data_IF_849437455177
#
_entry.id   IF_849437455177
#
_cell.length_a   1.000
_cell.length_b   1.000
_cell.length_c   1.000
_cell.angle_alpha   90.00
_cell.angle_beta   90.00
_cell.angle_gamma   90.00
#
_symmetry.space_group_name_H-M   'P 1'
#
loop_
_entity.id
_entity.type
_entity.pdbx_description
1 polymer ?
#
# COMPACT_ATOMS: atom_id res chain seq x y z
N UNK A 1 -7.26 -17.26 19.34
CA UNK A 1 -6.93 -17.78 18.34
C UNK A 1 -5.64 -17.29 17.32
N UNK A 2 -4.60 -18.20 17.01
CA UNK A 2 -3.28 -17.84 16.71
C UNK A 2 -3.45 -17.59 14.90
N UNK A 3 -3.00 -16.72 14.70
CA UNK A 3 -2.45 -16.14 12.96
C UNK A 3 -1.26 -15.69 12.93
N UNK A 4 -0.73 -16.91 11.91
CA UNK A 4 0.55 -16.50 11.14
C UNK A 4 0.20 -15.63 9.71
N UNK A 5 1.07 -14.60 9.18
CA UNK A 5 1.17 -14.33 7.85
C UNK A 5 2.54 -14.96 7.07
N UNK A 6 2.45 -15.66 6.09
CA UNK A 6 4.07 -16.19 5.34
C UNK A 6 4.55 -14.86 4.83
N UNK A 7 5.96 -15.47 5.13
CA UNK A 7 6.68 -14.55 4.06
C UNK A 7 6.45 -14.32 2.68
N UNK A 8 6.65 -12.76 2.17
CA UNK A 8 6.43 -12.82 0.26
C UNK A 8 4.43 -12.31 0.36
N UNK A 9 4.09 -12.50 1.59
CA UNK A 9 2.44 -12.32 1.65
C UNK A 9 2.36 -11.10 1.02
N UNK A 10 1.48 -9.95 0.53
CA UNK A 10 1.02 -8.81 0.08
C UNK A 10 -0.13 -9.00 0.21
N UNK A 11 -0.83 -8.20 1.56
CA UNK A 11 -2.41 -8.52 2.01
C UNK A 11 -2.98 -6.85 1.85
N UNK A 12 -3.93 -6.65 0.63
CA UNK A 12 -4.97 -5.98 0.86
C UNK A 12 -5.79 -6.01 2.21
N UNK A 13 -5.70 -4.62 2.65
CA UNK A 13 -6.42 -3.95 3.93
C UNK A 13 -7.26 -3.31 3.93
N UNK A 14 -8.54 -2.74 4.54
CA UNK A 14 -9.14 -1.65 4.67
C UNK A 14 -8.84 -0.67 5.78
N UNK A 15 -9.17 0.69 5.58
CA UNK A 15 -8.88 1.48 6.67
C UNK A 15 -10.00 0.91 7.81
N UNK A 16 -9.73 1.20 9.31
CA UNK A 16 -11.02 0.66 9.95
C UNK A 16 -10.61 1.60 11.67
N UNK A 17 -11.77 2.05 11.66
CA UNK A 17 -11.83 2.74 12.69
C UNK A 17 -13.11 3.22 13.39
N UNK A 18 -13.67 3.56 14.39
CA UNK A 18 -15.13 3.90 14.69
C UNK A 18 -16.03 4.90 14.31
N UNK A 19 -15.37 5.21 12.79
CA UNK A 19 -16.42 5.44 11.73
C UNK A 19 -16.79 4.74 10.79
N UNK A 20 -15.95 3.75 10.98
CA UNK A 20 -16.35 2.46 9.88
C UNK A 20 -17.50 1.56 10.02
N UNK A 21 -18.73 1.46 9.17
CA UNK A 21 -19.90 1.63 9.46
C UNK A 21 -20.09 -0.37 9.30
N UNK A 22 -19.51 -0.57 8.08
CA UNK A 22 -19.97 -1.65 7.46
C UNK A 22 -18.41 -2.48 6.84
N UNK A 23 -18.91 -3.51 6.15
CA UNK A 23 -17.33 -3.97 4.92
C UNK A 23 -17.55 -3.39 3.80
N UNK A 24 -18.70 -2.80 3.20
CA UNK A 24 -18.64 -1.98 1.75
C UNK A 24 -18.07 -0.49 2.07
N UNK A 25 -16.88 -0.60 3.07
CA UNK A 25 -16.56 1.11 3.28
C UNK A 25 -17.16 1.65 3.72
N UNK A 26 -18.75 1.80 3.79
CA UNK A 26 -19.55 2.81 4.03
C UNK A 26 -19.05 3.32 5.75
N UNK A 27 -18.89 5.02 5.38
CA UNK A 27 -18.23 5.52 7.25
C UNK A 27 -19.80 6.28 7.79
N UNK A 28 -19.74 6.18 8.94
CA UNK A 28 -20.56 6.71 9.71
C UNK A 28 -20.98 8.48 9.43
N UNK A 29 -19.84 9.10 9.11
CA UNK A 29 -20.07 10.36 9.31
C UNK A 29 -20.16 10.93 7.62
N UNK A 30 -19.77 9.85 6.70
CA UNK A 30 -20.22 10.10 5.03
C UNK A 30 -19.28 10.64 4.40
N UNK A 31 -17.56 10.50 5.31
CA UNK A 31 -16.31 10.44 4.94
C UNK A 31 -16.11 9.02 4.25
N UNK A 32 -15.18 9.44 2.83
CA UNK A 32 -14.48 8.14 2.32
C UNK A 32 -13.34 8.17 2.43
N UNK A 33 -12.73 7.01 2.17
CA UNK A 33 -11.35 6.63 2.81
C UNK A 33 -11.39 5.85 1.40
N UNK A 34 -10.18 6.15 0.07
CA UNK A 34 -10.15 5.69 -0.77
C UNK A 34 -8.36 5.10 -1.21
N UNK A 35 -7.75 5.13 0.02
CA UNK A 35 -6.26 4.44 0.01
C UNK A 35 -6.64 3.47 -0.74
N UNK A 36 -5.09 2.80 -1.59
CA UNK A 36 -4.72 1.47 -1.23
C UNK A 36 -3.84 0.99 0.14
N UNK A 37 -4.59 0.46 1.12
CA UNK A 37 -3.40 0.02 2.22
C UNK A 37 -3.31 -1.13 1.92
N UNK A 38 -1.41 -1.69 1.58
CA UNK A 38 -1.37 -2.83 1.99
C UNK A 38 -0.45 -3.12 3.32
N UNK A 39 -0.56 -4.74 3.47
CA UNK A 39 0.42 -5.21 4.65
C UNK A 39 1.31 -6.34 3.93
N UNK A 40 2.24 -6.29 3.89
CA UNK A 40 3.63 -6.40 3.34
C UNK A 40 4.84 -7.11 4.34
N UNK A 41 4.79 -8.56 3.76
CA UNK A 41 5.92 -9.23 4.26
C UNK A 41 7.24 -9.62 3.81
N UNK A 42 8.05 -9.39 3.65
CA UNK A 42 9.57 -9.44 3.26
C UNK A 42 10.19 -11.12 3.38
N UNK A 43 10.08 -11.56 2.19
CA UNK A 43 11.15 -13.07 2.07
C UNK A 43 12.39 -13.31 1.30
N UNK A 44 12.55 -14.29 0.72
CA UNK A 44 13.94 -14.58 -0.05
C UNK A 44 13.29 -14.09 -1.61
N UNK A 45 12.20 -14.21 -1.78
CA UNK A 45 11.60 -14.29 -3.12
C UNK A 45 11.17 -12.85 -3.78
N UNK A 46 10.84 -12.78 -4.89
CA UNK A 46 9.90 -12.02 -5.43
C UNK A 46 8.60 -12.38 -5.42
N UNK A 47 7.41 -11.38 -4.98
CA UNK A 47 6.46 -11.69 -4.99
C UNK A 47 5.08 -10.72 -5.40
N UNK A 48 4.02 -11.14 -5.76
CA UNK A 48 3.37 -10.41 -6.41
C UNK A 48 1.78 -10.60 -6.02
N UNK A 49 0.40 -9.43 -6.27
CA UNK A 49 -0.76 -9.25 -5.96
C UNK A 49 -1.07 -8.53 -6.80
N UNK A 50 -2.47 -9.01 -7.99
CA UNK A 50 -3.64 -8.76 -8.62
C UNK A 50 -4.89 -7.98 -7.96
N UNK A 51 -4.47 -6.67 -7.40
CA UNK A 51 -6.10 -6.05 -7.06
C UNK A 51 -7.18 -5.92 -7.88
N UNK A 52 -8.41 -6.32 -7.16
CA UNK A 52 -9.57 -6.06 -7.78
C UNK A 52 -10.30 -5.42 -7.60
N UNK A 53 -10.94 -4.57 -8.57
CA UNK A 53 -12.03 -3.29 -7.44
C UNK A 53 -13.54 -3.53 -8.75
N UNK A 54 -14.76 -3.31 -8.45
CA UNK A 54 -15.27 -2.88 -9.26
C UNK A 54 -16.79 -2.25 -8.40
N UNK A 55 -17.98 -1.96 -8.98
CA UNK A 55 -18.92 -0.70 -8.84
C UNK A 55 -19.69 -1.66 -7.28
N UNK A 56 -19.41 -2.73 -6.73
CA UNK A 56 -19.78 -3.71 -5.98
C UNK A 56 -21.97 -3.96 -5.59
N UNK A 57 -22.05 -3.66 -7.18
CA UNK A 57 -23.60 -3.20 -7.04
C UNK A 57 -24.38 -4.14 -8.40
N UNK A 58 -22.90 -4.15 -9.44
CA UNK A 58 -24.25 -5.02 -10.78
C UNK A 58 -22.94 -6.10 -10.73
N UNK A 59 -23.43 -7.13 -12.15
CA UNK A 59 -22.58 -8.03 -12.33
C UNK A 59 -21.70 -7.79 -13.57
N UNK A 60 -21.64 -6.50 -13.26
CA UNK A 60 -20.79 -6.24 -14.63
C UNK A 60 -19.21 -6.15 -14.93
N UNK A 61 -18.97 -6.59 -13.55
CA UNK A 61 -17.51 -7.54 -13.64
C UNK A 61 -17.08 -8.65 -14.66
N UNK A 62 -18.72 -8.89 -14.78
CA UNK A 62 -18.70 -10.24 -15.82
C UNK A 62 -18.56 -10.08 -17.49
N UNK A 63 -18.74 -8.50 -17.60
CA UNK A 63 -18.10 -7.70 -18.90
C UNK A 63 -17.03 -7.18 -18.76
N UNK A 64 -16.10 -7.73 -17.87
CA UNK A 64 -14.81 -6.56 -17.99
C UNK A 64 -15.02 -5.46 -16.98
N UNK A 65 -15.97 -4.86 -16.63
CA UNK A 65 -16.07 -3.40 -15.96
C UNK A 65 -15.27 -3.90 -14.62
N UNK A 66 -14.18 -3.80 -14.34
CA UNK A 66 -13.37 -3.85 -13.35
C UNK A 66 -12.22 -3.14 -13.15
N UNK A 67 -11.57 -2.22 -12.38
CA UNK A 67 -9.87 -1.87 -12.45
C UNK A 67 -9.52 -3.27 -11.94
N UNK A 68 -8.40 -3.44 -12.35
CA UNK A 68 -7.03 -4.05 -12.00
C UNK A 68 -5.83 -3.20 -11.36
N UNK A 69 -5.05 -3.39 -10.08
CA UNK A 69 -3.87 -3.15 -10.11
C UNK A 69 -3.07 -3.78 -9.74
N UNK A 70 -1.91 -4.38 -9.97
CA UNK A 70 -0.77 -4.99 -9.84
C UNK A 70 0.30 -4.70 -8.80
N UNK A 71 0.69 -5.42 -7.98
CA UNK A 71 1.65 -4.99 -6.78
C UNK A 71 2.48 -5.89 -7.18
N UNK A 72 4.20 -5.70 -6.82
CA UNK A 72 5.01 -6.55 -6.78
C UNK A 72 6.15 -6.08 -5.46
N UNK A 73 6.61 -6.94 -5.10
CA UNK A 73 7.25 -7.26 -3.91
C UNK A 73 8.88 -7.49 -4.00
N UNK A 74 9.81 -7.02 -4.30
CA UNK A 74 11.35 -7.68 -4.68
C UNK A 74 11.90 -7.31 -3.57
N UNK A 75 12.71 -8.40 -2.78
CA UNK A 75 13.91 -7.93 -1.64
C UNK A 75 15.08 -8.55 -2.73
N UNK A 76 16.29 -7.06 -2.46
CA UNK A 76 17.28 -7.30 -2.78
C UNK A 76 18.28 -6.91 -2.42
N UNK A 77 18.85 -7.69 -1.55
CA UNK A 77 20.08 -7.86 -0.25
C UNK A 77 19.47 -6.26 0.72
N UNK A 78 20.81 -5.56 0.32
CA UNK A 78 20.28 -4.28 1.40
C UNK A 78 19.39 -2.99 0.92
N UNK A 79 18.49 -3.26 -0.39
CA UNK A 79 16.62 -2.92 -0.54
C UNK A 79 15.85 -3.72 -0.72
N UNK A 80 14.77 -3.12 -0.97
CA UNK A 80 13.78 -3.41 -1.50
C UNK A 80 12.58 -2.77 -2.32
N UNK A 81 12.95 -3.27 -3.11
CA UNK A 81 11.72 -2.59 -4.37
C UNK A 81 10.08 -3.15 -4.30
N UNK A 82 9.22 -2.59 -4.03
CA UNK A 82 8.13 -2.33 -4.32
C UNK A 82 7.33 -1.84 -5.13
N UNK A 83 6.19 -1.96 -6.32
CA UNK A 83 5.98 -1.22 -6.89
C UNK A 83 3.86 -2.03 -6.62
N UNK A 84 3.44 -0.70 -7.12
CA UNK A 84 2.07 -0.38 -7.17
C UNK A 84 1.66 -0.26 -8.61
N UNK A 85 1.73 -0.82 -9.36
CA UNK A 85 1.73 -0.73 -10.75
C UNK A 85 0.59 0.20 -11.38
N UNK A 86 0.43 0.90 -12.69
CA UNK A 86 -0.59 1.76 -13.41
C UNK A 86 -1.63 0.84 -13.45
N UNK A 87 -3.31 1.14 -12.98
CA UNK A 87 -3.87 0.62 -13.11
C UNK A 87 -4.79 0.57 -14.47
N UNK A 88 -5.25 -1.08 -14.49
CA UNK A 88 -5.98 -1.43 -16.03
C UNK A 88 -7.57 -1.45 -15.77
N UNK A 89 -8.06 -1.17 -16.60
CA UNK A 89 -9.57 -1.05 -16.69
C UNK A 89 -10.28 -0.21 -16.07
N UNK A 90 -11.23 0.08 -16.20
CA UNK A 90 -12.51 1.08 -15.58
C UNK A 90 -13.89 0.10 -14.99
N UNK A 91 -14.76 1.02 -14.16
CA UNK A 91 -15.83 0.92 -13.83
C UNK A 91 -16.43 1.76 -13.09
N UNK A 92 -17.85 2.08 -13.65
CA UNK A 92 -18.55 3.55 -13.26
C UNK A 92 -18.49 3.72 -11.86
N UNK A 93 -17.78 5.17 -10.90
CA UNK A 93 -17.40 5.76 -10.46
C UNK A 93 -16.10 5.55 -9.82
N UNK A 94 -15.42 4.83 -10.40
CA UNK A 94 -13.95 4.49 -10.16
C UNK A 94 -12.92 5.71 -10.21
N UNK A 95 -12.07 5.98 -9.15
CA UNK A 95 -11.61 7.16 -8.78
C UNK A 95 -9.81 7.18 -10.20
N UNK A 96 -9.66 8.50 -9.85
CA UNK A 96 -8.60 8.33 -10.86
C UNK A 96 -7.19 8.63 -10.10
N UNK A 97 -7.27 9.06 -8.93
CA UNK A 97 -6.09 9.07 -8.10
C UNK A 97 -5.94 8.81 -6.39
N UNK A 98 -5.42 8.31 -5.64
CA UNK A 98 -5.19 7.58 -4.42
C UNK A 98 -3.93 7.48 -3.65
N UNK A 99 -3.84 7.69 -2.40
CA UNK A 99 -2.90 7.17 -2.02
C UNK A 99 -2.94 5.83 -1.79
N UNK A 100 -1.30 5.46 -1.90
CA UNK A 100 -0.67 4.44 -0.96
C UNK A 100 -0.44 4.58 0.30
N UNK A 101 -0.86 3.47 1.12
CA UNK A 101 -0.55 3.68 2.11
C UNK A 101 0.53 1.93 2.78
N UNK A 102 1.83 1.48 2.86
CA UNK A 102 2.16 0.49 2.66
C UNK A 102 2.89 0.20 4.52
N UNK A 103 2.23 -0.79 4.83
CA UNK A 103 3.07 -1.70 5.99
C UNK A 103 3.84 -2.69 5.66
N UNK A 104 5.26 -2.35 5.51
CA UNK A 104 6.08 -3.25 5.17
C UNK A 104 7.10 -3.89 6.76
N UNK A 105 7.00 -4.95 6.38
CA UNK A 105 7.77 -5.85 7.77
C UNK A 105 8.99 -6.68 6.80
N UNK A 106 10.25 -6.31 7.24
CA UNK A 106 11.00 -7.71 6.66
C UNK A 106 11.57 -7.99 8.09
N UNK A 107 12.60 -9.60 8.03
CA UNK A 107 12.89 -9.91 9.20
C UNK A 107 14.03 -9.40 10.03
N UNK A 108 14.86 -8.23 9.46
CA UNK A 108 16.33 -7.77 10.14
C UNK A 108 15.59 -6.54 11.01
N UNK A 109 15.86 -6.30 11.75
CA UNK A 109 15.80 -5.37 12.79
C UNK A 109 16.11 -3.92 12.04
N UNK A 110 16.78 -3.67 11.04
CA UNK A 110 17.49 -2.96 10.03
C UNK A 110 16.71 -1.59 9.88
N UNK A 111 16.89 -0.34 10.44
CA UNK A 111 16.38 0.81 10.08
C UNK A 111 16.41 1.24 8.35
N UNK A 112 15.60 1.94 7.85
CA UNK A 112 16.09 2.33 6.37
C UNK A 112 16.86 3.42 6.16
N UNK A 113 18.09 3.66 5.45
CA UNK A 113 18.43 4.70 5.27
C UNK A 113 17.84 5.75 4.83
N UNK A 114 17.20 5.39 3.68
CA UNK A 114 16.56 6.45 2.62
C UNK A 114 15.44 5.41 2.17
N UNK A 115 14.08 6.52 2.11
CA UNK A 115 12.85 5.60 0.93
C UNK A 115 12.84 6.78 0.00
N UNK A 116 13.04 5.80 -1.59
CA UNK A 116 12.40 6.86 -2.75
C UNK A 116 10.98 6.04 -3.05
N UNK A 117 10.13 7.37 -3.67
CA UNK A 117 9.11 7.06 -4.42
C UNK A 117 9.57 8.05 -5.80
N UNK A 118 9.43 6.68 -6.90
CA UNK A 118 9.68 7.76 -8.19
C UNK A 118 10.93 8.43 -8.53
N UNK A 119 12.07 7.52 -7.70
CA UNK A 119 13.42 8.14 -7.56
C UNK A 119 13.59 9.58 -7.12
N UNK A 120 12.31 10.05 -6.22
CA UNK A 120 12.51 11.13 -5.50
C UNK A 120 12.25 10.52 -3.94
N UNK A 121 13.16 11.14 -2.70
CA UNK A 121 13.41 11.11 -1.43
C UNK A 121 12.36 11.42 -0.66
N UNK A 122 11.19 10.15 -0.11
CA UNK A 122 10.32 10.44 0.88
C UNK A 122 11.23 10.62 1.93
N UNK A 123 10.15 12.12 2.85
CA UNK A 123 10.46 12.58 4.34
C UNK A 123 10.31 11.50 5.34
N UNK A 124 11.27 11.47 6.31
CA UNK A 124 10.99 10.33 7.04
C UNK A 124 10.21 11.40 8.39
N UNK A 125 9.36 10.68 9.12
CA UNK A 125 8.37 11.78 9.80
C UNK A 125 9.15 11.37 11.37
N UNK A 126 9.45 12.14 12.19
CA UNK A 126 9.78 12.04 13.74
C UNK A 126 9.38 11.22 14.35
N UNK A 127 8.09 11.11 14.50
CA UNK A 127 7.39 10.17 15.08
C UNK A 127 6.28 9.40 14.18
N UNK A 128 5.45 8.70 14.69
CA UNK A 128 3.92 8.09 14.23
C UNK A 128 2.86 9.26 13.71
N UNK A 129 2.89 10.15 15.24
CA UNK A 129 1.28 11.11 14.52
C UNK A 129 1.74 12.08 14.12
N UNK A 130 3.24 12.68 13.78
CA UNK A 130 3.54 13.31 12.63
C UNK A 130 3.45 12.70 11.29
N UNK A 131 3.35 11.82 11.06
CA UNK A 131 3.73 10.70 9.74
C UNK A 131 2.00 10.52 9.44
N UNK A 132 1.70 10.82 10.50
CA UNK A 132 -0.27 10.11 10.06
C UNK A 132 -0.63 11.48 9.59
N UNK A 133 -0.28 12.71 9.43
CA UNK A 133 -0.29 13.97 9.41
C UNK A 133 0.17 13.84 8.02
N UNK A 134 1.08 13.88 7.45
CA UNK A 134 1.64 13.53 6.05
C UNK A 134 0.59 13.28 5.11
N UNK A 135 1.19 13.91 4.31
CA UNK A 135 0.75 13.15 2.74
C UNK A 135 1.05 12.09 2.28
N UNK A 136 2.41 12.46 2.36
CA UNK A 136 3.16 11.82 1.75
C UNK A 136 4.94 11.20 2.83
N UNK A 137 5.44 10.41 3.15
CA UNK A 137 6.44 10.59 3.76
C UNK A 137 6.81 8.82 4.15
N UNK A 138 8.13 8.24 5.34
CA UNK A 138 8.02 7.36 5.91
C UNK A 138 8.26 7.36 7.51
N UNK A 139 8.14 6.10 7.94
CA UNK A 139 8.39 6.39 9.56
C UNK A 139 8.97 4.99 9.58
N UNK A 140 10.02 4.67 10.74
CA UNK A 140 10.13 3.71 11.17
C UNK A 140 9.79 3.32 12.41
N UNK A 141 8.48 2.30 12.14
CA UNK A 141 7.76 2.30 13.67
C UNK A 141 7.93 1.00 14.62
N UNK A 142 8.33 0.16 14.92
CA UNK A 142 9.28 -1.06 15.38
C UNK A 142 10.63 -1.33 14.71
N UNK A 143 11.27 -2.48 14.89
CA UNK A 143 12.01 -3.21 14.96
C UNK A 143 11.71 -4.13 13.17
N UNK A 144 12.55 -3.54 11.78
CA UNK A 144 12.02 -4.47 10.94
C UNK A 144 10.83 -3.96 10.27
N UNK A 145 10.16 -2.84 10.44
CA UNK A 145 8.50 -2.31 10.04
C UNK A 145 8.66 -0.69 9.91
N UNK A 146 8.23 -0.79 8.80
CA UNK A 146 8.05 0.34 8.08
C UNK A 146 6.76 0.69 7.69
N UNK A 147 6.47 2.53 7.98
CA UNK A 147 5.01 2.67 7.09
C UNK A 147 5.40 4.14 6.35
N UNK A 148 4.90 3.19 5.18
CA UNK A 148 4.97 4.56 4.18
C UNK A 148 3.93 5.09 3.31
N UNK A 149 3.33 6.37 3.20
CA UNK A 149 2.61 6.72 2.42
C UNK A 149 3.23 7.36 1.09
N UNK A 150 2.64 7.24 -0.12
CA UNK A 150 3.07 8.04 -1.45
C UNK A 150 2.57 9.18 -1.53
N UNK A 151 1.59 9.79 -0.64
CA UNK A 151 0.81 10.70 -1.65
C UNK A 151 -0.32 10.57 -2.46
N UNK A 152 -1.16 11.39 -2.86
CA UNK A 152 -2.27 10.82 -3.75
C UNK A 152 -1.93 11.16 -5.22
N UNK A 153 -1.66 10.27 -5.51
CA UNK A 153 -1.13 10.15 -7.02
C UNK A 153 -2.27 9.47 -8.42
N UNK A 154 -1.73 9.92 -9.43
CA UNK A 154 -3.26 9.20 -10.56
C UNK A 154 -2.79 7.66 -10.17
N UNK A 155 -3.38 7.19 -10.89
CA UNK A 155 -3.44 5.48 -10.58
C UNK A 155 -3.21 5.09 -11.87
N UNK A 156 -2.70 5.56 -12.81
CA UNK A 156 -2.33 5.37 -14.17
C UNK A 156 -0.47 5.49 -13.93
N UNK A 157 0.24 5.95 -13.32
CA UNK A 157 1.22 6.36 -12.94
C UNK A 157 1.94 4.93 -11.99
N UNK A 158 3.13 4.45 -12.49
CA UNK A 158 3.72 3.47 -11.20
C UNK A 158 4.25 4.20 -10.09
N UNK A 159 4.44 3.39 -9.12
CA UNK A 159 4.53 4.33 -7.96
C UNK A 159 5.49 3.10 -7.36
N UNK A 160 6.60 3.63 -7.58
CA UNK A 160 7.53 3.07 -7.23
C UNK A 160 8.07 2.91 -6.43
N UNK A 161 8.12 2.28 -4.80
CA UNK A 161 9.21 2.63 -3.50
C UNK A 161 10.16 1.46 -3.86
N UNK A 162 11.40 2.15 -3.26
CA UNK A 162 12.61 1.68 -3.50
C UNK A 162 13.23 2.35 -1.68
N UNK A 163 13.13 1.06 -0.64
CA UNK A 163 13.59 1.04 0.34
C UNK A 163 14.92 0.78 0.12
N UNK A 164 15.50 1.46 1.22
CA UNK A 164 17.15 0.87 0.82
C UNK A 164 17.77 1.43 2.59
N UNK A 165 18.72 0.21 2.87
CA UNK A 165 18.91 -0.13 4.16
C UNK A 165 20.53 -0.03 4.34
N UNK A 166 21.71 0.03 5.51
CA UNK A 166 22.99 -0.19 4.89
C UNK A 166 23.66 -1.10 4.40
N UNK A 167 24.65 -1.28 4.12
CA UNK A 167 25.34 -2.15 3.38
C UNK A 167 26.33 -3.01 4.48
#
# INVERSE_FOLDING_TARGET
>A
MPLFIRAQAIIPLMHVDGQTMNISSARLDGSVRDEIILRMVSGAQTSEFLLYEDDDVRVAYQSGEVRTTRVTMQPQGDRSLITVHAAQGTYPGAINTRNTVLDYSRPTAEKPQIVFLNDSALPEGADRQEWKKTDGGWYYDEPGRVLIKTGVLDVQVNKRVEIQYES
#
